data_IF_615523513352
#
_entry.id   IF_615523513352
#
_cell.length_a   1.000
_cell.length_b   1.000
_cell.length_c   1.000
_cell.angle_alpha   90.00
_cell.angle_beta   90.00
_cell.angle_gamma   90.00
#
_symmetry.space_group_name_H-M   'P 1'
#
loop_
_entity.id
_entity.type
_entity.pdbx_description
1 polymer ?
#
# COMPACT_ATOMS: atom_id res chain seq x y z
N UNK A 1 -18.35 8.67 34.10
CA UNK A 1 -19.97 8.99 33.06
C UNK A 1 -19.15 10.09 32.23
N UNK A 2 -18.22 11.28 32.33
CA UNK A 2 -18.16 11.93 32.05
C UNK A 2 -17.12 11.96 30.53
N UNK A 3 -16.65 10.89 30.31
CA UNK A 3 -15.86 10.26 29.64
C UNK A 3 -16.17 9.83 28.31
N UNK A 4 -17.55 9.35 28.47
CA UNK A 4 -18.37 8.98 27.62
C UNK A 4 -19.06 9.46 26.53
N UNK A 5 -19.55 11.03 26.99
CA UNK A 5 -20.35 11.83 26.62
C UNK A 5 -19.47 12.70 25.68
N UNK A 6 -17.95 13.12 25.90
CA UNK A 6 -17.25 13.77 24.73
C UNK A 6 -16.85 13.16 23.66
N UNK A 7 -16.47 11.36 23.51
CA UNK A 7 -17.05 10.83 22.63
C UNK A 7 -17.94 10.53 21.54
N UNK A 8 -19.41 10.28 22.39
CA UNK A 8 -20.44 10.24 21.42
C UNK A 8 -20.54 11.69 20.84
N UNK A 9 -20.28 12.92 21.36
CA UNK A 9 -20.42 14.19 20.94
C UNK A 9 -19.35 14.86 19.50
N UNK A 10 -18.64 13.92 19.76
CA UNK A 10 -17.34 14.16 18.24
C UNK A 10 -17.73 13.28 17.26
N UNK A 11 -18.49 11.86 17.63
CA UNK A 11 -19.01 11.15 16.63
C UNK A 11 -19.89 11.50 16.00
N UNK A 12 -20.64 12.59 16.79
CA UNK A 12 -22.08 13.21 15.91
C UNK A 12 -21.34 14.64 15.19
N UNK A 13 -20.48 14.98 15.67
CA UNK A 13 -19.58 15.99 14.71
C UNK A 13 -19.20 16.07 13.39
N UNK A 14 -18.38 14.47 13.36
CA UNK A 14 -17.79 14.10 12.49
C UNK A 14 -18.87 13.77 11.67
N UNK A 15 -19.76 12.41 11.48
CA UNK A 15 -21.00 12.62 10.87
C UNK A 15 -21.70 13.98 10.36
N UNK A 16 -22.04 14.82 10.98
CA UNK A 16 -22.37 16.16 10.58
C UNK A 16 -21.70 16.44 9.53
N UNK A 17 -20.23 16.46 9.69
CA UNK A 17 -18.86 17.05 8.69
C UNK A 17 -19.44 16.32 7.28
N UNK A 18 -19.30 14.95 7.14
CA UNK A 18 -19.14 14.17 6.34
C UNK A 18 -20.36 14.18 5.03
N UNK A 19 -21.58 14.17 6.28
CA UNK A 19 -22.58 14.48 5.50
C UNK A 19 -23.05 15.45 4.78
N UNK A 20 -22.03 16.85 5.34
CA UNK A 20 -22.49 18.32 4.75
C UNK A 20 -21.05 18.28 3.43
N UNK A 21 -20.08 17.31 3.42
CA UNK A 21 -19.10 17.82 2.20
C UNK A 21 -19.81 16.77 1.58
N UNK A 22 -20.70 15.72 1.52
CA UNK A 22 -21.69 14.94 0.46
C UNK A 22 -22.17 15.69 -0.18
N UNK A 23 -23.20 16.42 0.76
CA UNK A 23 -24.06 17.67 -0.11
C UNK A 23 -23.22 18.58 -0.90
N UNK A 24 -22.71 18.64 -0.36
CA UNK A 24 -21.91 19.98 -1.52
C UNK A 24 -21.50 19.52 -2.75
N UNK A 25 -20.81 18.09 -2.54
CA UNK A 25 -19.98 17.81 -3.94
C UNK A 25 -21.30 17.02 -4.91
N UNK A 26 -22.29 16.54 -4.02
CA UNK A 26 -23.48 16.60 -5.18
C UNK A 26 -24.28 17.02 -5.90
N UNK A 27 -23.98 18.71 -5.23
CA UNK A 27 -24.66 20.50 -5.20
C UNK A 27 -23.79 20.48 -7.03
N UNK A 28 -22.57 20.44 -6.55
CA UNK A 28 -21.90 20.68 -7.80
C UNK A 28 -21.70 20.00 -9.07
N UNK A 29 -22.24 18.51 -8.87
CA UNK A 29 -22.12 17.47 -9.67
C UNK A 29 -23.12 18.10 -10.92
N UNK A 30 -24.69 18.59 -10.12
CA UNK A 30 -25.35 18.77 -10.94
C UNK A 30 -25.44 20.34 -11.93
N UNK A 31 -24.57 20.97 -11.96
CA UNK A 31 -24.58 22.18 -12.64
C UNK A 31 -23.66 21.66 -13.76
N UNK A 32 -22.76 20.55 -14.21
CA UNK A 32 -22.02 20.83 -15.37
C UNK A 32 -23.03 20.00 -16.90
N UNK A 33 -24.21 19.72 -16.09
CA UNK A 33 -24.38 18.91 -17.62
C UNK A 33 -26.04 19.74 -18.36
N UNK A 34 -25.63 21.05 -18.38
CA UNK A 34 -26.02 21.84 -19.58
C UNK A 34 -25.33 22.92 -20.45
N UNK A 35 -24.93 22.06 -21.41
CA UNK A 35 -24.94 22.51 -22.63
C UNK A 35 -24.86 21.45 -23.78
N UNK A 36 -25.92 21.33 -24.44
CA UNK A 36 -26.11 20.75 -25.31
C UNK A 36 -26.17 21.74 -26.83
N UNK A 37 -25.53 20.95 -27.60
CA UNK A 37 -25.73 21.78 -29.22
C UNK A 37 -24.72 21.15 -30.20
N UNK A 38 -25.48 20.16 -30.73
CA UNK A 38 -25.37 20.44 -32.63
C UNK A 38 -23.85 19.53 -33.15
N UNK A 39 -24.45 18.24 -33.43
CA UNK A 39 -24.11 17.37 -35.03
C UNK A 39 -23.99 18.68 -36.36
N UNK A 40 -24.12 17.98 -36.92
CA UNK A 40 -23.01 16.69 -38.17
C UNK A 40 -22.30 16.88 -39.09
N UNK A 41 -21.54 15.70 -39.41
CA UNK A 41 -21.28 15.62 -40.98
C UNK A 41 -20.22 14.59 -40.81
N UNK A 42 -19.85 13.41 -41.21
CA UNK A 42 -19.82 12.44 -42.47
C UNK A 42 -17.73 12.75 -43.26
N UNK A 43 -17.18 12.13 -43.19
CA UNK A 43 -16.71 11.54 -44.45
C UNK A 43 -15.46 9.90 -44.12
N UNK A 44 -16.05 9.39 -44.61
CA UNK A 44 -15.33 7.40 -45.15
C UNK A 44 -14.26 8.05 -45.50
N UNK A 45 -13.10 7.41 -45.34
CA UNK A 45 -12.42 6.83 -46.20
C UNK A 45 -11.71 6.06 -46.01
N UNK A 46 -11.59 4.20 -46.49
CA UNK A 46 -11.02 3.20 -46.29
C UNK A 46 -9.98 3.42 -47.38
N UNK A 47 -8.69 2.18 -47.06
CA UNK A 47 -7.60 2.20 -47.95
C UNK A 47 -7.04 0.98 -47.28
N UNK A 48 -6.97 -0.48 -47.18
CA UNK A 48 -6.13 -1.15 -47.89
C UNK A 48 -4.76 -0.85 -48.00
N UNK A 49 -3.76 -1.53 -47.76
CA UNK A 49 -2.85 -3.00 -48.67
C UNK A 49 -1.64 -3.53 -47.57
N UNK A 50 -1.62 -4.64 -47.47
CA UNK A 50 -0.86 -5.43 -47.70
C UNK A 50 0.49 -5.87 -47.28
N UNK A 51 0.68 -6.82 -46.61
CA UNK A 51 1.52 -7.75 -46.94
C UNK A 51 3.03 -7.18 -46.63
N UNK A 52 3.91 -7.77 -46.09
CA UNK A 52 5.29 -9.21 -46.65
C UNK A 52 6.05 -9.76 -45.04
N UNK A 53 5.87 -11.17 -44.68
CA UNK A 53 6.97 -11.57 -44.30
C UNK A 53 7.95 -11.60 -45.08
N UNK A 54 8.91 -12.19 -43.87
CA UNK A 54 10.40 -12.53 -44.37
C UNK A 54 11.15 -12.92 -42.93
N UNK A 55 11.22 -14.67 -42.96
CA UNK A 55 12.08 -15.20 -42.36
C UNK A 55 13.24 -15.06 -42.27
N UNK A 56 14.47 -15.14 -41.88
CA UNK A 56 15.32 -15.78 -42.11
C UNK A 56 16.53 -16.06 -40.69
N UNK A 57 16.11 -17.70 -40.60
CA UNK A 57 16.81 -18.45 -39.73
C UNK A 57 18.91 -18.02 -39.75
N UNK A 58 19.18 -18.71 -38.59
CA UNK A 58 20.22 -19.60 -38.34
C UNK A 58 21.83 -18.54 -37.97
N UNK A 59 21.88 -19.03 -36.85
CA UNK A 59 23.34 -19.56 -36.85
C UNK A 59 23.88 -20.01 -35.28
N UNK A 60 23.86 -21.58 -34.63
CA UNK A 60 24.53 -21.37 -33.33
C UNK A 60 25.93 -21.15 -33.52
N UNK A 61 26.43 -20.88 -32.32
CA UNK A 61 27.97 -21.15 -31.70
C UNK A 61 28.11 -21.58 -30.97
N UNK A 62 28.04 -22.60 -30.50
CA UNK A 62 29.07 -23.42 -29.05
C UNK A 62 30.28 -22.54 -28.80
N UNK A 63 30.62 -22.49 -27.58
CA UNK A 63 32.27 -22.84 -27.44
C UNK A 63 32.15 -22.75 -25.58
N UNK A 64 32.23 -23.64 -25.08
CA UNK A 64 32.98 -24.57 -23.52
C UNK A 64 33.49 -23.48 -23.00
N UNK A 65 32.70 -23.58 -21.50
CA UNK A 65 33.68 -23.76 -20.07
C UNK A 65 34.58 -22.82 -20.20
N UNK A 66 34.35 -22.39 -18.57
CA UNK A 66 35.35 -22.29 -17.61
C UNK A 66 34.40 -21.86 -16.43
N UNK A 67 35.18 -22.96 -14.96
CA UNK A 67 34.06 -23.05 -13.64
C UNK A 67 34.71 -21.54 -13.26
N UNK A 68 33.78 -20.53 -12.58
CA UNK A 68 34.32 -20.08 -11.30
C UNK A 68 33.26 -20.56 -10.40
N UNK A 69 33.96 -21.06 -8.95
CA UNK A 69 33.29 -21.26 -8.11
C UNK A 69 32.64 -20.06 -7.64
N UNK A 70 31.24 -19.77 -7.74
CA UNK A 70 30.98 -18.74 -7.54
C UNK A 70 30.72 -19.27 -5.89
N UNK A 71 31.29 -18.74 -4.90
CA UNK A 71 30.99 -19.12 -3.32
C UNK A 71 29.64 -18.47 -2.99
N UNK A 72 28.76 -19.65 -2.40
CA UNK A 72 27.41 -19.02 -2.21
C UNK A 72 27.97 -18.16 -0.83
N UNK A 73 27.65 -16.97 -0.97
CA UNK A 73 27.54 -16.04 0.22
C UNK A 73 26.24 -16.87 0.79
N UNK A 74 26.52 -17.31 2.10
CA UNK A 74 25.46 -17.61 3.00
C UNK A 74 25.32 -15.90 3.63
N UNK A 75 24.00 -15.28 2.92
CA UNK A 75 24.01 -14.33 3.49
C UNK A 75 23.13 -14.88 5.16
N UNK A 76 23.88 -14.22 5.94
CA UNK A 76 23.46 -14.37 7.50
C UNK A 76 22.09 -14.14 7.20
N UNK A 77 21.78 -14.52 7.84
CA UNK A 77 20.14 -14.22 7.82
C UNK A 77 20.53 -13.31 9.40
N UNK A 78 20.22 -12.23 8.82
CA UNK A 78 20.00 -11.16 9.83
C UNK A 78 18.79 -10.93 10.42
N UNK A 79 18.97 -11.56 11.65
CA UNK A 79 18.09 -11.26 12.64
C UNK A 79 17.44 -9.76 12.55
N UNK A 80 16.86 -9.37 11.73
CA UNK A 80 16.49 -7.74 11.75
C UNK A 80 15.20 -7.28 13.01
N UNK A 81 15.66 -7.48 14.14
CA UNK A 81 15.00 -7.39 15.21
C UNK A 81 14.06 -5.88 15.40
N UNK A 82 13.74 -5.60 14.31
CA UNK A 82 13.22 -4.49 14.30
C UNK A 82 11.26 -4.37 14.68
N UNK A 83 11.22 -3.65 15.96
CA UNK A 83 9.92 -3.92 16.59
C UNK A 83 9.08 -3.20 16.18
N UNK A 84 7.96 -3.15 16.07
CA UNK A 84 6.51 -2.44 16.13
C UNK A 84 5.75 -1.78 16.99
N UNK A 85 5.22 -0.91 17.13
CA UNK A 85 4.27 -0.11 18.71
C UNK A 85 3.44 0.47 17.31
N UNK A 86 2.17 0.21 17.85
CA UNK A 86 0.68 0.94 17.62
C UNK A 86 0.12 1.92 19.09
N UNK A 87 0.29 3.33 18.99
CA UNK A 87 0.26 3.58 20.00
C UNK A 87 0.43 3.66 21.79
N UNK A 88 2.07 3.40 21.26
CA UNK A 88 2.93 2.59 22.51
C UNK A 88 2.62 1.02 22.83
N UNK A 89 1.90 0.37 22.22
CA UNK A 89 1.69 -0.72 22.35
C UNK A 89 2.17 -1.66 21.22
N UNK A 90 3.77 -2.14 22.15
CA UNK A 90 4.23 -3.55 21.42
C UNK A 90 3.46 -4.07 20.73
N UNK A 91 3.38 -4.63 19.47
CA UNK A 91 2.87 -5.85 18.75
C UNK A 91 4.17 -6.64 18.04
N UNK A 92 3.91 -8.35 18.19
CA UNK A 92 4.80 -8.95 17.39
C UNK A 92 4.63 -8.96 16.10
N UNK A 93 5.69 -8.83 15.61
CA UNK A 93 5.56 -8.43 13.98
C UNK A 93 6.39 -9.57 13.06
N UNK A 94 6.09 -10.41 12.48
CA UNK A 94 6.63 -11.57 11.51
C UNK A 94 6.90 -10.74 10.20
N UNK A 95 8.63 -10.53 9.65
CA UNK A 95 8.78 -9.55 8.64
C UNK A 95 9.22 -10.20 7.27
N UNK A 96 9.14 -9.58 6.82
CA UNK A 96 9.51 -10.31 5.22
C UNK A 96 10.80 -10.18 4.80
N UNK A 97 11.12 -11.13 4.09
CA UNK A 97 12.79 -11.10 3.80
C UNK A 97 13.08 -10.43 2.28
N UNK A 98 12.55 -9.53 2.53
CA UNK A 98 12.86 -8.97 1.15
C UNK A 98 13.66 -7.30 1.28
N UNK A 99 13.85 -6.43 -0.22
CA UNK A 99 14.95 -5.53 0.04
C UNK A 99 13.88 -4.64 0.62
N UNK A 100 12.70 -4.22 0.60
CA UNK A 100 11.90 -3.28 1.24
C UNK A 100 12.52 -3.18 2.74
N UNK A 101 11.93 -4.07 3.21
CA UNK A 101 12.16 -5.02 4.67
C UNK A 101 13.78 -3.99 4.88
N UNK A 102 14.56 -4.81 4.30
CA UNK A 102 15.99 -4.30 4.70
C UNK A 102 16.44 -3.21 4.35
N UNK A 103 15.95 -2.21 3.54
CA UNK A 103 16.24 -1.35 3.46
C UNK A 103 15.75 0.00 4.52
N UNK A 104 13.94 -0.77 5.14
CA UNK A 104 13.13 0.08 6.22
C UNK A 104 14.29 -0.27 7.79
N UNK A 105 14.74 -1.54 8.02
CA UNK A 105 15.31 -2.14 8.91
C UNK A 105 16.92 -1.18 9.23
N UNK A 106 17.68 -0.85 7.41
CA UNK A 106 18.54 -0.12 7.73
C UNK A 106 18.14 1.76 8.26
N UNK A 107 17.24 2.02 8.14
CA UNK A 107 17.04 3.24 8.33
C UNK A 107 16.19 3.53 9.83
N UNK A 108 15.40 2.61 10.47
CA UNK A 108 15.39 2.35 11.75
C UNK A 108 16.13 2.07 12.76
N UNK A 109 17.31 1.30 12.66
CA UNK A 109 18.40 1.49 12.45
C UNK A 109 19.28 2.48 13.07
N UNK A 110 19.26 3.48 12.25
CA UNK A 110 20.17 4.94 12.18
C UNK A 110 19.82 6.01 13.29
N UNK A 111 17.99 5.38 13.13
CA UNK A 111 16.74 6.15 14.08
C UNK A 111 15.54 5.47 14.28
N UNK A 112 15.09 5.60 15.28
CA UNK A 112 13.80 5.32 15.61
C UNK A 112 12.38 5.56 14.76
N UNK A 113 11.93 5.38 13.85
CA UNK A 113 11.03 6.09 12.76
C UNK A 113 9.54 6.21 13.50
N UNK A 114 9.12 7.56 13.93
CA UNK A 114 7.60 7.81 14.09
C UNK A 114 6.80 8.15 12.88
N UNK A 115 5.26 7.48 13.00
CA UNK A 115 4.64 7.91 11.88
C UNK A 115 3.21 8.00 12.15
N UNK A 116 2.55 9.70 11.94
CA UNK A 116 1.25 9.41 12.04
C UNK A 116 0.56 8.53 11.07
N UNK A 117 -0.35 7.81 11.25
CA UNK A 117 -1.26 7.18 10.29
C UNK A 117 -2.82 7.89 10.16
N UNK A 118 -3.29 7.65 9.47
CA UNK A 118 -4.43 7.90 9.34
C UNK A 118 -5.81 6.52 8.41
N UNK A 119 -6.41 6.34 9.15
CA UNK A 119 -7.33 5.71 8.64
C UNK A 119 -7.95 6.11 7.38
N UNK A 120 -8.17 5.11 6.45
CA UNK A 120 -8.92 4.89 5.42
C UNK A 120 -9.49 4.00 5.04
N UNK A 121 -10.93 4.09 4.84
CA UNK A 121 -12.14 3.29 4.24
C UNK A 121 -12.52 2.43 4.95
N UNK A 122 -12.65 2.36 6.40
CA UNK A 122 -12.88 1.49 7.66
C UNK A 122 -11.99 -0.13 7.64
N UNK A 123 -10.69 -0.25 6.48
CA UNK A 123 -10.12 -1.08 6.60
C UNK A 123 -8.74 -0.96 6.31
N UNK A 124 -7.56 -0.34 6.77
CA UNK A 124 -6.76 0.25 7.25
C UNK A 124 -6.23 1.60 7.28
N UNK A 125 -4.82 1.42 7.94
CA UNK A 125 -4.34 2.54 8.64
C UNK A 125 -3.27 2.43 7.97
N UNK A 126 -3.12 4.18 7.33
CA UNK A 126 -1.79 4.70 5.93
C UNK A 126 -1.35 5.52 6.48
N UNK A 127 0.38 5.65 6.26
CA UNK A 127 1.42 6.62 6.71
C UNK A 127 2.24 6.85 5.73
N UNK A 128 2.68 7.94 5.84
CA UNK A 128 4.12 8.42 5.01
C UNK A 128 5.38 7.75 5.32
N UNK A 129 5.87 7.37 4.78
CA UNK A 129 7.68 7.10 5.05
C UNK A 129 8.50 8.21 5.26
N UNK A 130 8.12 8.99 4.39
CA UNK A 130 9.05 10.27 4.23
C UNK A 130 10.24 10.37 3.84
N UNK A 131 9.75 8.54 2.44
CA UNK A 131 11.51 8.33 1.93
C UNK A 131 10.88 7.26 1.08
N UNK A 132 11.38 6.78 0.02
CA UNK A 132 11.10 5.79 -0.74
C UNK A 132 12.10 4.66 -0.31
N UNK A 133 11.27 3.62 -0.50
CA UNK A 133 12.04 1.84 -0.29
C UNK A 133 11.47 1.34 -1.84
N UNK A 134 12.65 0.88 -1.86
CA UNK A 134 12.70 -0.88 -3.00
C UNK A 134 11.34 -1.23 -2.54
N UNK A 135 10.33 -1.24 -4.20
CA UNK A 135 8.63 -1.50 -4.28
C UNK A 135 8.94 -3.05 -5.50
N UNK A 136 8.23 -4.24 -4.92
CA UNK A 136 8.25 -4.91 -6.29
C UNK A 136 6.44 -5.16 -5.66
N UNK A 137 5.51 -4.05 -6.53
CA UNK A 137 4.47 -4.42 -5.76
C UNK A 137 3.16 -5.58 -7.28
N UNK A 138 2.79 -6.30 -6.51
CA UNK A 138 2.73 -7.66 -6.54
C UNK A 138 0.77 -7.25 -6.64
N UNK A 139 -0.02 -7.75 -7.33
CA UNK A 139 -1.70 -7.32 -7.14
C UNK A 139 -1.98 -8.89 -5.97
N UNK A 140 -2.47 -8.63 -4.81
CA UNK A 140 -3.38 -9.66 -3.44
C UNK A 140 -4.19 -9.25 -2.83
N UNK A 141 -4.61 -9.76 -2.27
CA UNK A 141 -6.24 -9.48 -1.17
C UNK A 141 -4.96 -9.51 0.25
N UNK A 142 -5.46 -8.69 0.80
CA UNK A 142 -4.87 -8.19 2.11
C UNK A 142 -5.70 -8.85 3.26
N UNK A 143 -5.09 -9.11 4.43
CA UNK A 143 -6.21 -9.41 5.55
C UNK A 143 -5.70 -8.70 6.95
N UNK A 144 -6.28 -8.89 7.61
CA UNK A 144 -6.07 -8.02 9.15
C UNK A 144 -4.68 -8.89 9.34
N UNK A 145 -3.93 -7.79 10.46
CA UNK A 145 -2.26 -7.85 10.52
C UNK A 145 -1.59 -7.80 9.72
N UNK A 146 -1.84 -7.75 8.03
CA UNK A 146 -0.78 -7.81 7.11
C UNK A 146 -0.32 -6.25 7.08
N UNK A 147 1.05 -5.98 6.81
CA UNK A 147 1.77 -4.65 6.98
C UNK A 147 2.35 -4.91 5.64
N UNK A 148 2.23 -3.48 4.69
CA UNK A 148 2.46 -3.33 3.23
C UNK A 148 3.28 -2.31 3.10
N UNK A 149 3.99 -1.75 2.07
CA UNK A 149 4.23 -0.97 1.20
C UNK A 149 3.19 -0.69 -0.21
N UNK A 150 3.09 0.54 -0.26
CA UNK A 150 2.62 0.98 -1.28
C UNK A 150 2.90 2.43 -2.00
N UNK A 151 3.09 2.18 -3.61
CA UNK A 151 3.80 3.32 -3.76
C UNK A 151 4.97 3.53 -3.30
N UNK A 152 6.01 2.38 -2.93
CA UNK A 152 7.19 2.81 -2.52
C UNK A 152 7.44 3.85 -1.40
N UNK A 153 6.20 4.26 -0.87
CA UNK A 153 6.62 5.38 0.00
C UNK A 153 5.38 5.12 1.51
N UNK A 154 4.17 4.92 1.04
CA UNK A 154 3.56 4.49 1.92
C UNK A 154 3.60 3.19 2.83
N UNK A 155 3.44 3.48 4.34
CA UNK A 155 3.26 2.44 5.40
C UNK A 155 1.49 1.94 5.43
N UNK A 156 1.07 0.51 5.09
CA UNK A 156 -0.58 0.43 5.47
C UNK A 156 -0.20 -0.61 6.30
N UNK A 157 -1.17 -0.60 7.25
CA UNK A 157 -1.42 -1.61 8.42
C UNK A 157 -2.75 -2.34 8.21
N UNK A 158 -3.09 -3.03 7.98
CA UNK A 158 -4.29 -3.39 7.43
C UNK A 158 -5.30 -4.26 8.61
N UNK A 159 -6.68 -3.79 9.15
CA UNK A 159 -6.98 -4.19 10.36
C UNK A 159 -8.77 -4.69 10.04
N UNK A 160 -8.70 -4.78 7.84
CA UNK A 160 -9.91 -5.38 6.80
C UNK A 160 -9.25 -6.17 5.87
N UNK A 161 -9.74 -5.81 5.07
CA UNK A 161 -9.45 -6.87 3.54
C UNK A 161 -9.98 -5.49 2.53
N UNK A 162 -8.65 -5.55 1.74
CA UNK A 162 -8.51 -4.84 0.43
C UNK A 162 -7.89 -5.64 -0.72
N UNK A 163 -7.98 -5.78 -1.94
CA UNK A 163 -7.48 -5.96 -3.12
C UNK A 163 -6.49 -5.13 -4.23
N UNK A 164 -5.08 -4.88 -3.78
CA UNK A 164 -4.64 -3.98 -4.70
C UNK A 164 -2.95 -4.61 -4.83
N UNK A 165 -2.35 -3.85 -5.70
CA UNK A 165 -0.74 -4.14 -5.79
C UNK A 165 0.48 -3.54 -4.67
N UNK A 166 0.18 -4.26 -4.03
CA UNK A 166 1.45 -4.00 -2.86
C UNK A 166 2.70 -4.59 -2.48
N UNK A 167 3.64 -4.33 -2.17
CA UNK A 167 4.64 -4.64 -1.51
C UNK A 167 4.49 -5.40 -0.11
N UNK A 168 4.74 -6.85 -0.02
CA UNK A 168 4.76 -6.85 1.60
C UNK A 168 5.70 -6.76 2.47
N UNK A 169 5.17 -6.23 3.54
CA UNK A 169 6.33 -5.87 5.02
C UNK A 169 6.53 -6.70 5.71
N UNK A 170 5.50 -7.26 5.93
CA UNK A 170 5.42 -8.30 7.29
C UNK A 170 3.55 -8.46 7.58
N UNK A 171 3.59 -8.93 8.65
CA UNK A 171 2.47 -9.57 9.52
C UNK A 171 2.37 -9.72 10.78
N UNK A 172 1.40 -8.42 11.63
CA UNK A 172 1.26 -9.18 13.25
C UNK A 172 0.74 -9.75 13.38
N UNK A 173 1.41 -10.55 14.40
CA UNK A 173 0.82 -12.30 14.86
C UNK A 173 0.53 -12.68 16.01
N UNK A 174 0.43 -11.29 17.20
CA UNK A 174 -0.48 -11.90 18.37
C UNK A 174 -1.57 -11.02 18.64
N UNK A 175 -1.91 -10.77 18.06
CA UNK A 175 -3.53 -10.21 17.56
C UNK A 175 -4.68 -10.76 16.82
N UNK A 176 -5.75 -10.52 17.23
CA UNK A 176 -7.01 -11.67 16.41
C UNK A 176 -7.33 -10.76 15.67
N UNK A 177 -7.72 -10.82 14.44
CA UNK A 177 -8.86 -9.53 13.85
C UNK A 177 -9.56 -8.77 14.36
N UNK A 178 -10.28 -8.79 15.25
CA UNK A 178 -10.76 -8.28 16.33
C UNK A 178 -10.59 -7.35 17.26
N UNK A 179 -9.48 -7.57 17.84
CA UNK A 179 -8.39 -7.14 18.51
C UNK A 179 -7.49 -5.78 17.78
N UNK A 180 -7.16 -6.28 16.36
CA UNK A 180 -7.13 -5.33 15.66
C UNK A 180 -7.97 -4.57 14.90
N UNK A 181 -8.95 -4.61 14.70
CA UNK A 181 -10.40 -3.83 14.42
C UNK A 181 -10.19 -2.78 15.47
N UNK A 182 -10.30 -3.10 16.90
CA UNK A 182 -10.32 -2.66 17.89
C UNK A 182 -9.18 -1.22 18.16
N UNK A 183 -7.80 -1.83 17.76
CA UNK A 183 -6.69 -1.00 18.21
C UNK A 183 -6.19 0.11 16.60
N UNK A 184 -6.87 -0.47 15.63
CA UNK A 184 -6.98 0.53 14.34
C UNK A 184 -7.98 0.72 14.02
N UNK A 185 -8.98 0.69 14.32
CA UNK A 185 -10.06 0.81 14.01
C UNK A 185 -10.98 1.87 14.28
N UNK A 186 -10.70 2.20 15.45
CA UNK A 186 -11.15 3.84 16.47
C UNK A 186 -10.79 4.88 15.98
N UNK A 187 -9.84 5.49 15.35
CA UNK A 187 -8.69 6.54 15.42
C UNK A 187 -7.86 6.64 14.78
N UNK A 188 -7.07 7.69 13.97
CA UNK A 188 -5.46 7.82 13.69
C UNK A 188 -4.86 7.30 14.34
N UNK A 189 -3.53 6.28 14.28
CA UNK A 189 -2.90 5.74 15.31
C UNK A 189 -1.54 6.50 14.79
N UNK A 190 -0.59 6.18 15.71
CA UNK A 190 0.83 6.57 15.76
C UNK A 190 1.23 5.03 15.57
N UNK A 191 2.23 5.20 14.45
CA UNK A 191 3.28 3.93 14.74
C UNK A 191 4.99 4.41 14.83
N UNK A 192 5.55 3.88 15.55
CA UNK A 192 7.08 3.94 15.90
C UNK A 192 7.52 1.98 15.75
N UNK A 193 8.61 2.21 14.31
CA UNK A 193 9.50 1.13 14.29
C UNK A 193 11.06 1.75 14.69
N UNK A 194 11.49 0.32 16.01
CA UNK A 194 12.77 0.97 16.50
C UNK A 194 13.42 -0.53 16.39
#
# INVERSE_FOLDING_TARGET
MIIQQDAESRKKEYTMKQKLLILILVSALALVMSACGADPAEEQNEQDTDAKATETETSASEVSSTGAETETTDTEKTDMKMKLFIDDQEVSVEWENNEAVSALAVQVKAQPLTIDMSMYDDFEQVGDLGTRLPAEDVQMETKPGDIMLYAGDKIVVFYGINSWAYTRLGKIKDKTPEELAELLGQHDVTITLQ
#
